data_IF_331645453859
#
_entry.id   IF_331645453859
#
_cell.length_a   1.000
_cell.length_b   1.000
_cell.length_c   1.000
_cell.angle_alpha   90.00
_cell.angle_beta   90.00
_cell.angle_gamma   90.00
#
_symmetry.space_group_name_H-M   'P 1'
#
loop_
_entity.id
_entity.type
_entity.pdbx_description
1 polymer ?
#
# COMPACT_ATOMS: atom_id res chain seq x y z
N UNK A 1 25.84 -16.84 9.52
CA UNK A 1 25.12 -17.17 7.55
C UNK A 1 25.07 -18.69 7.95
N UNK A 2 24.09 -18.64 8.49
CA UNK A 2 23.12 -20.30 8.58
C UNK A 2 22.12 -20.64 7.51
N UNK A 3 21.85 -20.53 6.73
CA UNK A 3 20.49 -20.83 6.39
C UNK A 3 20.75 -22.34 5.42
N UNK A 4 19.36 -22.61 5.94
CA UNK A 4 19.25 -24.20 5.36
C UNK A 4 18.65 -24.03 3.88
N UNK A 5 18.94 -24.27 2.99
CA UNK A 5 18.69 -24.74 1.36
C UNK A 5 17.69 -26.01 1.38
N UNK A 6 16.36 -26.56 1.49
CA UNK A 6 15.84 -27.44 1.43
C UNK A 6 15.82 -27.81 0.27
N UNK A 7 16.31 -29.15 -0.76
CA UNK A 7 16.06 -29.49 -1.79
C UNK A 7 14.74 -30.66 -2.16
N UNK A 8 13.59 -30.23 -2.85
CA UNK A 8 13.24 -31.14 -3.30
C UNK A 8 13.39 -32.55 -3.24
N UNK A 9 13.21 -33.39 -2.93
CA UNK A 9 13.50 -34.48 -2.96
C UNK A 9 13.62 -35.16 -4.05
N UNK A 10 11.68 -34.97 -4.56
CA UNK A 10 11.77 -36.10 -6.32
C UNK A 10 10.85 -35.28 -7.39
N UNK A 11 10.00 -34.58 -6.89
CA UNK A 11 9.04 -33.73 -7.83
C UNK A 11 7.95 -32.78 -6.80
N UNK A 12 7.56 -31.84 -7.93
CA UNK A 12 6.19 -30.37 -6.73
C UNK A 12 5.65 -31.50 -6.07
N UNK A 13 5.05 -32.62 -6.26
CA UNK A 13 4.03 -33.35 -5.92
C UNK A 13 4.59 -33.92 -4.63
N UNK A 14 5.70 -34.04 -3.98
CA UNK A 14 6.38 -34.13 -2.49
C UNK A 14 6.61 -32.95 -2.04
N UNK A 15 6.20 -31.97 -2.54
CA UNK A 15 6.31 -30.83 -1.89
C UNK A 15 6.27 -30.54 -0.70
N UNK A 16 4.89 -30.77 0.01
CA UNK A 16 4.49 -30.95 1.09
C UNK A 16 4.81 -31.52 2.21
N UNK A 17 4.86 -32.80 2.08
CA UNK A 17 6.10 -33.89 2.95
C UNK A 17 7.67 -33.16 3.33
N UNK A 18 7.99 -32.27 2.11
CA UNK A 18 9.18 -32.09 2.30
C UNK A 18 9.19 -30.99 3.32
N UNK A 19 8.37 -30.31 2.61
CA UNK A 19 8.33 -29.16 3.51
C UNK A 19 7.36 -29.38 4.92
N UNK A 20 6.97 -30.13 5.31
CA UNK A 20 6.26 -30.52 6.92
C UNK A 20 7.73 -31.01 7.80
N UNK A 21 9.02 -31.99 6.76
CA UNK A 21 10.01 -32.30 7.54
C UNK A 21 11.14 -31.05 7.29
N UNK A 22 11.71 -30.00 6.17
CA UNK A 22 12.06 -28.99 6.20
C UNK A 22 11.24 -27.84 7.50
N UNK A 23 10.71 -27.97 7.43
CA UNK A 23 9.74 -26.71 8.32
C UNK A 23 10.41 -25.25 8.17
N UNK A 24 10.79 -25.02 6.91
CA UNK A 24 10.79 -23.93 6.24
C UNK A 24 10.04 -22.52 6.73
N UNK A 25 11.16 -21.38 6.87
CA UNK A 25 10.60 -20.06 7.29
C UNK A 25 10.17 -19.58 6.17
N UNK A 26 10.85 -19.69 4.98
CA UNK A 26 10.74 -18.82 3.39
C UNK A 26 10.13 -19.52 2.89
N UNK A 27 9.12 -19.92 1.92
CA UNK A 27 8.71 -20.39 0.83
C UNK A 27 8.48 -19.76 -0.19
N UNK A 28 9.41 -20.25 -1.66
CA UNK A 28 9.33 -19.75 -3.07
C UNK A 28 8.46 -20.53 -3.78
N UNK A 29 7.47 -20.25 -3.85
CA UNK A 29 6.73 -21.58 -4.77
C UNK A 29 5.83 -20.79 -6.21
N UNK A 30 5.74 -21.35 -7.03
CA UNK A 30 5.32 -21.08 -8.52
C UNK A 30 3.50 -21.06 -8.04
N UNK A 31 2.41 -20.30 -8.70
CA UNK A 31 0.99 -20.05 -9.02
C UNK A 31 0.59 -21.29 -8.46
N UNK A 32 1.10 -22.18 -9.35
CA UNK A 32 0.57 -23.52 -9.75
C UNK A 32 0.40 -24.82 -8.76
N UNK A 33 1.72 -24.39 -7.33
CA UNK A 33 1.65 -25.46 -6.17
C UNK A 33 0.75 -24.21 -5.83
N UNK A 34 0.73 -23.77 -5.21
CA UNK A 34 -0.48 -22.79 -4.60
C UNK A 34 -1.89 -23.32 -5.15
N UNK A 35 -2.28 -23.18 -6.27
CA UNK A 35 -3.29 -23.35 -6.99
C UNK A 35 -3.83 -25.34 -6.35
N UNK A 36 -2.89 -26.11 -6.41
CA UNK A 36 -2.40 -27.55 -6.14
C UNK A 36 -3.13 -27.33 -5.14
N UNK A 37 -2.83 -26.49 -4.18
CA UNK A 37 -3.12 -26.65 -2.50
C UNK A 37 -4.35 -26.27 -2.21
N UNK A 38 -4.82 -24.95 -2.90
CA UNK A 38 -5.98 -24.70 -2.91
C UNK A 38 -7.16 -25.55 -3.08
N UNK A 39 -6.81 -26.28 -4.05
CA UNK A 39 -7.75 -27.44 -4.93
C UNK A 39 -7.83 -28.58 -3.83
N UNK A 40 -6.86 -29.10 -3.52
CA UNK A 40 -6.66 -29.97 -2.20
C UNK A 40 -7.24 -29.56 -0.95
N UNK A 41 -7.23 -28.55 -0.72
CA UNK A 41 -7.73 -27.86 0.73
C UNK A 41 -9.35 -27.68 0.17
N UNK A 42 -10.06 -27.44 -0.50
CA UNK A 42 -11.25 -27.50 -1.19
C UNK A 42 -11.74 -28.77 -1.21
N UNK A 43 -11.10 -29.86 -1.95
CA UNK A 43 -11.33 -30.80 -1.83
C UNK A 43 -11.29 -31.93 -0.25
N UNK A 44 -10.52 -31.16 0.30
CA UNK A 44 -10.61 -31.65 1.70
C UNK A 44 -12.05 -31.39 2.59
N UNK A 45 -12.49 -29.81 2.23
CA UNK A 45 -13.75 -29.43 2.95
C UNK A 45 -14.88 -30.35 2.34
N UNK A 46 -15.07 -31.27 1.36
CA UNK A 46 -15.92 -31.92 1.13
C UNK A 46 -17.08 -31.22 0.33
N UNK A 47 -18.45 -31.74 0.12
CA UNK A 47 -18.99 -31.31 -0.27
C UNK A 47 -20.35 -30.67 1.02
N UNK A 48 -19.41 -31.31 2.22
CA UNK A 48 -20.38 -30.34 3.53
C UNK A 48 -20.82 -29.05 3.12
N UNK A 49 -22.03 -28.20 2.92
CA UNK A 49 -22.59 -27.25 3.06
C UNK A 49 -21.95 -26.60 4.19
N UNK A 50 -22.09 -26.80 5.43
CA UNK A 50 -21.90 -26.33 6.74
C UNK A 50 -20.04 -26.21 6.60
N UNK A 51 -19.56 -26.75 6.14
CA UNK A 51 -17.72 -26.96 6.23
C UNK A 51 -17.31 -25.38 5.11
N UNK A 52 -17.51 -25.66 4.12
CA UNK A 52 -18.01 -24.93 2.81
C UNK A 52 -18.37 -23.37 3.32
N UNK A 53 -19.45 -23.00 4.41
CA UNK A 53 -19.78 -21.78 4.81
C UNK A 53 -19.47 -21.50 6.22
N UNK A 54 -18.47 -22.11 6.79
CA UNK A 54 -17.77 -21.72 8.07
C UNK A 54 -16.61 -21.60 7.25
N UNK A 55 -15.65 -22.00 5.92
CA UNK A 55 -14.34 -21.55 5.11
C UNK A 55 -14.99 -20.06 5.21
N UNK A 56 -15.62 -19.88 4.40
CA UNK A 56 -16.30 -18.80 3.78
C UNK A 56 -16.31 -17.11 4.58
N UNK A 57 -17.18 -17.90 5.88
CA UNK A 57 -17.20 -16.85 6.95
C UNK A 57 -16.03 -16.44 7.66
N UNK A 58 -14.96 -17.95 7.71
CA UNK A 58 -13.62 -17.39 8.18
C UNK A 58 -12.46 -16.72 7.40
N UNK A 59 -12.53 -16.92 6.03
CA UNK A 59 -12.02 -16.19 4.56
C UNK A 59 -12.14 -14.56 4.98
N UNK A 60 -13.61 -14.58 4.61
CA UNK A 60 -14.29 -13.02 5.04
C UNK A 60 -14.25 -12.21 6.28
N UNK A 61 -14.47 -12.79 7.45
CA UNK A 61 -14.07 -12.26 8.98
C UNK A 61 -12.30 -11.92 8.99
N UNK A 62 -11.78 -12.87 8.16
CA UNK A 62 -10.29 -12.40 8.60
C UNK A 62 -9.87 -11.32 7.44
N UNK A 63 -10.41 -11.43 6.17
CA UNK A 63 -10.67 -10.01 5.46
C UNK A 63 -10.91 -8.68 5.93
N UNK A 64 -12.02 -8.82 6.85
CA UNK A 64 -12.39 -8.35 7.63
C UNK A 64 -11.83 -7.53 8.97
N UNK A 65 -11.17 -8.59 9.44
CA UNK A 65 -10.25 -8.28 10.63
C UNK A 65 -8.70 -7.45 10.20
N UNK A 66 -8.88 -7.74 8.64
CA UNK A 66 -7.53 -7.13 8.22
C UNK A 66 -7.54 -6.04 7.16
N UNK A 67 -8.59 -5.35 7.17
CA UNK A 67 -9.69 -4.22 6.93
C UNK A 67 -10.00 -3.21 8.09
N UNK A 68 -9.68 -3.88 8.98
CA UNK A 68 -9.70 -2.89 10.51
C UNK A 68 -8.28 -3.32 11.32
N UNK A 69 -7.07 -3.73 10.37
CA UNK A 69 -5.90 -3.35 11.06
C UNK A 69 -5.41 -4.19 11.88
N UNK A 70 -6.13 -5.51 12.14
CA UNK A 70 -5.76 -6.81 12.75
C UNK A 70 -5.32 -7.85 11.92
N UNK A 71 -3.98 -8.40 12.23
CA UNK A 71 -3.07 -9.29 11.84
C UNK A 71 -2.88 -10.26 12.58
N UNK A 72 -3.37 -10.41 13.38
CA UNK A 72 -2.81 -11.67 14.43
C UNK A 72 -3.83 -12.99 14.12
N UNK A 73 -2.90 -13.99 14.64
CA UNK A 73 -3.81 -15.12 14.70
C UNK A 73 -4.35 -16.14 15.67
N UNK A 74 -5.00 -15.26 16.62
CA UNK A 74 -5.65 -15.61 17.58
C UNK A 74 -7.18 -15.80 18.13
N UNK A 75 -7.74 -15.80 16.63
CA UNK A 75 -9.19 -16.16 16.57
C UNK A 75 -8.84 -17.84 16.74
N UNK A 76 -9.50 -18.37 17.56
CA UNK A 76 -9.62 -19.64 17.75
C UNK A 76 -9.96 -20.52 16.53
N UNK A 77 -11.20 -19.82 15.43
CA UNK A 77 -11.36 -20.52 14.51
C UNK A 77 -10.67 -20.63 13.21
N UNK A 78 -9.66 -19.21 13.20
CA UNK A 78 -8.25 -19.32 12.98
C UNK A 78 -7.40 -20.09 13.21
N UNK A 79 -7.15 -20.70 13.92
CA UNK A 79 -6.40 -21.47 14.55
C UNK A 79 -6.62 -23.10 13.88
N UNK A 80 -8.01 -23.48 14.44
CA UNK A 80 -8.55 -24.67 14.11
C UNK A 80 -8.87 -24.97 12.75
N UNK A 81 -8.98 -24.34 11.69
CA UNK A 81 -9.01 -24.19 10.53
C UNK A 81 -7.85 -24.09 9.34
N UNK A 82 -7.05 -23.15 9.37
CA UNK A 82 -5.44 -22.88 9.15
C UNK A 82 -4.68 -23.03 9.88
N UNK A 83 -4.41 -23.48 11.56
CA UNK A 83 -3.18 -24.08 11.91
C UNK A 83 -3.16 -25.35 11.46
N UNK A 84 -3.99 -26.04 11.05
CA UNK A 84 -3.72 -28.05 10.23
C UNK A 84 -3.07 -27.54 9.05
N UNK A 85 -3.24 -26.16 8.39
CA UNK A 85 -2.24 -26.49 6.70
C UNK A 85 -1.25 -25.99 6.92
N UNK A 86 -0.98 -24.69 7.96
CA UNK A 86 0.37 -23.92 8.44
C UNK A 86 1.11 -25.18 9.35
N UNK A 87 0.44 -26.18 9.55
CA UNK A 87 1.43 -26.98 9.85
C UNK A 87 1.81 -27.91 9.15
N UNK A 88 1.31 -28.50 8.24
CA UNK A 88 1.89 -28.73 6.73
C UNK A 88 2.95 -28.25 6.35
N UNK A 89 3.26 -27.06 6.53
CA UNK A 89 4.41 -26.39 5.92
C UNK A 89 5.49 -26.28 7.32
N UNK A 90 5.25 -26.98 8.04
CA UNK A 90 5.90 -27.35 9.54
C UNK A 90 5.88 -26.00 10.39
N UNK A 91 4.53 -25.14 9.97
CA UNK A 91 4.28 -24.17 10.91
C UNK A 91 5.40 -23.07 11.54
N UNK A 92 6.01 -23.16 10.41
CA UNK A 92 7.39 -22.12 10.51
C UNK A 92 7.63 -20.85 9.41
N UNK A 93 6.55 -21.30 8.88
CA UNK A 93 6.19 -20.29 7.32
C UNK A 93 5.51 -19.09 7.69
N UNK A 94 6.31 -18.14 6.96
CA UNK A 94 5.65 -16.53 7.29
C UNK A 94 5.76 -15.70 6.33
N UNK A 95 6.91 -15.73 5.62
CA UNK A 95 6.86 -15.47 4.41
C UNK A 95 6.91 -16.60 3.14
N UNK A 96 6.04 -15.97 2.29
CA UNK A 96 5.54 -16.87 1.25
C UNK A 96 5.77 -15.75 -0.42
N UNK A 97 6.99 -16.50 -1.37
CA UNK A 97 6.96 -15.36 -2.29
C UNK A 97 5.85 -16.42 -3.75
N UNK A 98 5.27 -15.51 -4.05
CA UNK A 98 4.90 -16.36 -5.18
C UNK A 98 4.90 -15.66 -6.73
N UNK A 99 5.40 -15.89 -7.66
CA UNK A 99 5.96 -15.28 -8.96
C UNK A 99 5.91 -16.20 -10.65
N UNK A 100 6.20 -15.73 -11.42
CA UNK A 100 5.78 -16.87 -12.62
C UNK A 100 4.67 -16.91 -13.39
N UNK A 101 3.27 -16.39 -12.59
CA UNK A 101 2.53 -16.24 -13.55
C UNK A 101 1.20 -15.41 -12.62
N UNK A 102 0.08 -15.32 -13.49
CA UNK A 102 -1.25 -15.05 -12.52
C UNK A 102 -1.62 -15.98 -11.31
N UNK A 103 -1.86 -15.41 -10.13
CA UNK A 103 -3.09 -16.08 -9.57
C UNK A 103 -4.47 -15.26 -9.00
N UNK A 104 -5.24 -16.28 -9.09
CA UNK A 104 -6.95 -16.29 -9.13
C UNK A 104 -7.15 -15.13 -8.07
N UNK A 105 -8.17 -14.41 -8.17
CA UNK A 105 -8.75 -13.72 -6.72
C UNK A 105 -8.90 -14.26 -5.86
N UNK A 106 -9.59 -15.54 -5.84
CA UNK A 106 -10.34 -16.67 -5.21
C UNK A 106 -8.47 -16.79 -3.80
N UNK A 107 -7.87 -17.41 -4.91
CA UNK A 107 -6.00 -18.12 -4.26
C UNK A 107 -5.77 -16.53 -3.90
N UNK A 108 -5.21 -15.28 -4.16
CA UNK A 108 -5.19 -14.42 -3.48
C UNK A 108 -5.93 -13.99 -2.08
N UNK A 109 -6.99 -13.77 -2.23
CA UNK A 109 -7.88 -13.94 -1.04
C UNK A 109 -7.61 -14.90 0.11
N UNK A 110 -7.19 -15.88 -0.14
CA UNK A 110 -6.96 -17.25 0.83
C UNK A 110 -5.54 -17.20 1.01
N UNK A 111 -4.25 -16.48 0.24
CA UNK A 111 -3.17 -16.31 0.66
C UNK A 111 -3.05 -15.48 1.72
N UNK A 112 -3.34 -14.20 1.36
CA UNK A 112 -3.68 -12.67 2.17
C UNK A 112 -4.29 -12.93 3.01
N UNK A 113 -5.65 -13.36 3.79
CA UNK A 113 -6.25 -14.43 4.56
C UNK A 113 -5.63 -15.30 6.02
N UNK A 114 -4.14 -15.74 5.23
CA UNK A 114 -3.57 -17.00 5.91
C UNK A 114 -2.26 -15.93 6.55
N UNK A 115 -2.00 -15.20 5.58
CA UNK A 115 -0.16 -13.94 5.90
C UNK A 115 0.07 -12.64 6.18
N UNK A 116 -0.92 -11.95 5.61
CA UNK A 116 -1.02 -10.49 5.99
C UNK A 116 -0.26 -9.51 6.70
N UNK A 117 0.73 -9.11 6.32
CA UNK A 117 1.38 -7.67 5.94
C UNK A 117 3.38 -8.30 5.42
N UNK A 118 3.38 -7.48 4.92
CA UNK A 118 5.00 -7.59 4.78
C UNK A 118 6.00 -7.70 5.81
N UNK A 119 6.30 -8.50 6.17
CA UNK A 119 7.28 -9.07 6.94
C UNK A 119 8.38 -10.14 6.67
N UNK A 120 9.42 -9.33 6.55
CA UNK A 120 10.76 -9.99 6.39
C UNK A 120 11.36 -10.53 7.60
N UNK A 121 11.74 -11.80 7.39
CA UNK A 121 13.17 -12.38 8.32
C UNK A 121 13.94 -13.42 7.50
N UNK A 122 15.11 -12.89 7.65
CA UNK A 122 16.45 -13.81 7.52
C UNK A 122 17.74 -12.98 7.20
N UNK A 123 18.83 -13.87 7.47
CA UNK A 123 20.27 -13.18 7.29
C UNK A 123 20.42 -12.05 6.42
N UNK A 124 19.64 -11.42 5.68
CA UNK A 124 20.15 -10.14 5.53
C UNK A 124 18.83 -8.58 5.85
N UNK A 125 18.08 -9.57 6.94
CA UNK A 125 17.26 -8.31 7.78
C UNK A 125 18.61 -7.68 8.21
N UNK A 126 18.23 -6.54 8.67
CA UNK A 126 18.42 -5.83 9.77
C UNK A 126 18.80 -6.25 11.35
N UNK A 127 19.74 -6.44 11.88
CA UNK A 127 19.53 -6.89 13.67
C UNK A 127 19.10 -5.49 14.44
N UNK A 128 18.60 -4.46 13.66
CA UNK A 128 17.85 -3.28 14.67
C UNK A 128 18.80 -1.84 14.45
N UNK A 129 18.46 -1.15 15.00
CA UNK A 129 18.61 0.60 14.81
C UNK A 129 20.09 0.18 16.10
N UNK A 130 21.28 1.27 15.67
CA UNK A 130 22.11 1.06 16.16
C UNK A 130 22.42 2.06 17.35
N UNK A 131 22.58 1.81 18.46
CA UNK A 131 21.98 2.19 20.16
C UNK A 131 20.74 2.58 19.76
N UNK A 132 19.92 2.20 19.43
CA UNK A 132 17.93 2.21 19.44
C UNK A 132 17.32 1.53 20.23
N UNK A 133 17.53 1.07 20.68
CA UNK A 133 16.91 -0.74 21.34
C UNK A 133 15.14 -0.54 21.22
N UNK A 134 14.98 0.99 21.39
CA UNK A 134 13.15 1.01 21.30
C UNK A 134 12.88 0.34 19.72
N UNK A 135 13.47 1.36 19.57
CA UNK A 135 13.16 1.53 17.52
C UNK A 135 13.19 0.02 16.98
N UNK A 136 14.73 -0.69 17.65
CA UNK A 136 14.56 -1.92 16.99
C UNK A 136 13.74 -3.09 17.61
N UNK A 137 13.20 -2.75 19.01
CA UNK A 137 11.61 -3.66 19.32
C UNK A 137 10.31 -3.71 18.39
N UNK A 138 10.31 -2.14 18.34
CA UNK A 138 9.59 -1.89 17.15
C UNK A 138 9.55 -2.03 16.10
N UNK A 139 10.70 -2.24 15.40
CA UNK A 139 10.86 -2.65 14.18
C UNK A 139 10.85 -4.19 13.93
N UNK A 140 11.79 -4.89 15.01
CA UNK A 140 11.74 -6.56 15.03
C UNK A 140 10.93 -7.09 16.38
N UNK A 141 10.09 -7.93 15.83
CA UNK A 141 9.04 -7.71 16.99
C UNK A 141 9.78 -9.59 17.97
N UNK A 142 9.17 -9.12 18.83
CA UNK A 142 9.82 -11.24 19.88
C UNK A 142 10.14 -12.29 18.91
N UNK A 143 9.36 -12.88 17.38
CA UNK A 143 9.79 -13.68 16.83
C UNK A 143 10.45 -13.35 16.02
N UNK A 144 11.53 -12.33 16.21
CA UNK A 144 12.45 -12.12 14.60
C UNK A 144 11.74 -11.62 13.25
N UNK A 145 10.63 -10.83 13.22
CA UNK A 145 10.40 -10.66 12.21
C UNK A 145 10.39 -8.99 11.90
N UNK A 146 11.06 -8.42 11.05
CA UNK A 146 11.31 -7.06 10.46
C UNK A 146 10.28 -6.45 10.00
N UNK A 147 9.09 -5.95 10.57
CA UNK A 147 8.20 -5.47 9.73
C UNK A 147 8.72 -4.36 8.83
N UNK A 148 8.51 -4.86 7.63
CA UNK A 148 9.21 -3.40 6.36
C UNK A 148 8.22 -2.05 6.50
N UNK A 149 6.88 -2.14 6.84
CA UNK A 149 6.29 -1.22 6.66
C UNK A 149 5.47 -1.08 5.56
N UNK A 150 5.49 -1.95 4.72
CA UNK A 150 4.72 -1.61 3.25
C UNK A 150 3.56 -3.07 3.32
N UNK A 151 2.83 -2.25 2.88
CA UNK A 151 1.18 -2.88 2.60
C UNK A 151 1.21 -3.58 1.14
N UNK A 152 1.12 -4.70 1.04
CA UNK A 152 1.27 -5.55 -0.42
C UNK A 152 -0.49 -5.98 -0.65
N UNK A 153 -0.44 -6.01 -1.61
CA UNK A 153 -1.74 -6.53 -2.56
C UNK A 153 -1.23 -7.65 -3.54
N UNK A 154 -1.50 -9.40 -3.76
CA UNK A 154 -1.38 -9.57 -4.39
C UNK A 154 -1.75 -9.42 -5.62
N UNK A 155 -1.56 -9.37 -7.17
CA UNK A 155 -2.19 -9.06 -7.88
C UNK A 155 -2.99 -10.61 -8.30
N UNK A 156 -3.94 -10.19 -9.21
CA UNK A 156 -4.16 -11.29 -10.28
C UNK A 156 -3.84 -11.97 -11.12
N UNK A 157 -2.54 -11.38 -11.09
CA UNK A 157 -1.21 -11.30 -11.68
C UNK A 157 -0.04 -12.41 -10.70
N UNK A 158 -0.69 -12.54 -9.82
CA UNK A 158 0.47 -13.68 -9.03
C UNK A 158 1.88 -12.66 -8.31
N UNK A 159 1.57 -11.36 -8.42
CA UNK A 159 2.77 -10.47 -7.90
C UNK A 159 2.09 -9.62 -6.96
N UNK A 160 3.23 -9.81 -6.08
CA UNK A 160 3.16 -8.85 -4.79
C UNK A 160 3.57 -7.70 -5.18
N UNK A 161 2.21 -6.73 -5.44
CA UNK A 161 2.34 -5.57 -5.83
C UNK A 161 1.98 -4.58 -4.19
N UNK A 162 3.24 -3.80 -3.97
CA UNK A 162 3.41 -2.93 -2.79
C UNK A 162 2.25 -1.76 -3.00
N UNK A 163 1.63 -1.67 -2.44
CA UNK A 163 0.60 -0.73 -2.10
C UNK A 163 0.37 0.73 -1.84
N UNK A 164 1.19 0.64 -0.33
CA UNK A 164 1.84 2.22 0.43
C UNK A 164 2.91 1.41 1.38
N UNK A 165 2.96 2.29 2.16
CA UNK A 165 3.28 2.40 3.64
C UNK A 165 2.06 2.54 4.70
N UNK A 166 2.61 1.58 5.50
CA UNK A 166 1.98 1.50 7.38
C UNK A 166 1.37 2.64 7.64
N UNK A 167 2.40 3.25 7.72
CA UNK A 167 2.27 4.89 8.40
C UNK A 167 1.71 5.99 7.11
N UNK A 168 1.55 5.73 5.77
CA UNK A 168 1.67 6.74 5.21
C UNK A 168 -0.03 6.76 4.73
N UNK A 169 -0.55 5.61 4.76
CA UNK A 169 -1.81 5.42 4.51
C UNK A 169 -2.88 6.08 5.55
N UNK A 170 -3.95 7.20 5.16
CA UNK A 170 -4.91 7.49 6.08
C UNK A 170 -6.37 7.12 5.76
N UNK A 171 -6.98 6.92 6.58
CA UNK A 171 -8.60 6.58 6.76
C UNK A 171 -9.06 7.84 7.07
N UNK A 172 -10.42 7.97 5.75
CA UNK A 172 -11.15 9.29 5.74
C UNK A 172 -12.43 8.57 6.22
N UNK A 173 -13.55 10.12 6.87
CA UNK A 173 -14.48 9.90 7.67
C UNK A 173 -15.26 8.35 7.39
N UNK A 174 -16.03 8.73 6.32
CA UNK A 174 -16.86 7.70 5.75
C UNK A 174 -16.09 6.19 6.01
N UNK A 175 -14.60 5.62 6.60
CA UNK A 175 -14.64 4.47 6.41
C UNK A 175 -13.49 3.97 5.45
N UNK A 176 -13.34 4.81 4.49
CA UNK A 176 -12.08 4.17 3.49
C UNK A 176 -10.79 4.64 3.87
N UNK A 177 -9.60 3.80 3.28
CA UNK A 177 -8.10 4.03 3.09
C UNK A 177 -7.68 4.43 2.39
N UNK A 178 -6.70 5.64 2.28
CA UNK A 178 -6.70 5.96 1.20
C UNK A 178 -4.58 5.91 1.11
N UNK A 179 -4.33 5.41 0.11
CA UNK A 179 -2.78 5.30 0.09
C UNK A 179 -2.72 6.47 -1.02
N UNK A 180 -1.86 7.65 -0.43
CA UNK A 180 -1.68 8.53 -0.83
C UNK A 180 -0.59 8.61 -2.14
N UNK A 181 0.34 7.93 -1.77
CA UNK A 181 1.36 7.33 -2.90
C UNK A 181 0.90 7.17 -4.41
N UNK A 182 0.06 6.36 -4.56
CA UNK A 182 -0.86 5.49 -5.72
C UNK A 182 -1.31 7.38 -5.92
N UNK A 183 -2.01 8.24 -5.29
CA UNK A 183 -2.93 9.60 -6.01
C UNK A 183 -1.80 10.43 -6.42
N UNK A 184 -0.64 10.57 -5.26
CA UNK A 184 0.41 11.53 -5.89
C UNK A 184 1.05 10.58 -6.98
N UNK A 185 1.64 9.82 -7.54
CA UNK A 185 1.66 8.92 -9.01
C UNK A 185 1.06 9.31 -9.64
N UNK A 186 -0.68 9.18 -9.49
CA UNK A 186 -1.51 9.39 -10.67
C UNK A 186 -1.34 11.07 -11.21
N UNK A 187 -1.43 11.99 -10.30
CA UNK A 187 -1.43 13.29 -10.33
C UNK A 187 -0.33 13.96 -10.75
N UNK A 188 1.17 13.43 -10.66
CA UNK A 188 2.42 13.73 -11.18
C UNK A 188 2.05 13.57 -12.73
N UNK A 189 1.46 12.51 -13.20
CA UNK A 189 1.39 12.31 -14.70
C UNK A 189 1.05 13.31 -15.31
N UNK A 190 -0.05 14.71 -14.37
CA UNK A 190 -0.30 15.91 -15.25
C UNK A 190 0.55 17.17 -15.47
N UNK A 191 0.94 17.26 -16.79
CA UNK A 191 1.73 18.19 -17.27
C UNK A 191 1.61 19.44 -16.44
N UNK A 192 1.13 19.82 -15.37
CA UNK A 192 0.44 20.72 -15.12
C UNK A 192 1.27 20.63 -13.46
N UNK A 193 1.40 19.73 -13.48
CA UNK A 193 1.93 19.16 -11.68
C UNK A 193 3.74 19.29 -11.88
N UNK A 194 4.46 19.76 -11.03
CA UNK A 194 5.91 19.24 -11.09
C UNK A 194 5.69 18.17 -9.82
N UNK A 195 5.73 18.43 -8.44
CA UNK A 195 5.21 18.04 -7.51
C UNK A 195 3.96 18.21 -6.72
N UNK A 196 3.10 16.92 -6.04
CA UNK A 196 2.60 16.81 -5.52
C UNK A 196 2.65 16.20 -3.88
N UNK A 197 2.07 16.97 -3.11
CA UNK A 197 1.57 16.00 -1.75
C UNK A 197 0.50 15.91 -1.08
N UNK A 198 -0.02 15.01 -1.51
CA UNK A 198 -1.65 14.48 -1.18
C UNK A 198 -1.61 14.26 0.85
N UNK A 199 -2.73 15.03 1.29
CA UNK A 199 -3.00 15.31 3.31
C UNK A 199 -4.78 14.25 2.91
N UNK A 200 -4.55 14.25 4.08
CA UNK A 200 -5.89 13.20 4.33
C UNK A 200 -6.00 13.45 6.16
N UNK A 201 -7.72 13.37 6.49
CA UNK A 201 -7.90 13.65 7.44
C UNK A 201 -9.26 12.91 8.26
N UNK A 202 -9.42 12.21 8.80
CA UNK A 202 -9.68 11.09 9.53
C UNK A 202 -11.26 11.81 9.89
N UNK A 203 -11.53 12.91 9.62
CA UNK A 203 -12.54 13.68 10.31
C UNK A 203 -13.15 14.67 8.79
N UNK A 204 -12.76 13.79 7.70
CA UNK A 204 -13.16 14.26 6.27
C UNK A 204 -13.24 13.37 5.28
N UNK A 205 -14.38 13.80 4.77
CA UNK A 205 -14.43 12.75 3.20
C UNK A 205 -13.80 12.80 1.96
N UNK A 206 -12.74 13.53 1.91
CA UNK A 206 -11.96 13.22 1.02
C UNK A 206 -10.35 13.69 1.25
N UNK A 207 -9.80 13.60 0.21
CA UNK A 207 -8.15 14.26 0.53
C UNK A 207 -7.97 15.59 -0.11
N UNK A 208 -7.02 16.50 0.46
CA UNK A 208 -6.32 17.26 0.13
C UNK A 208 -5.04 17.30 -0.76
N UNK A 209 -4.85 18.54 -0.99
CA UNK A 209 -3.22 18.50 -2.01
C UNK A 209 -2.35 19.98 -1.86
N UNK A 210 -1.22 19.59 -1.83
CA UNK A 210 -0.54 20.71 -2.05
C UNK A 210 0.46 20.67 -3.04
N UNK A 211 0.32 21.59 -4.26
CA UNK A 211 0.87 21.25 -5.56
C UNK A 211 2.00 22.28 -5.94
N UNK A 212 3.08 21.95 -6.25
CA UNK A 212 4.12 22.71 -6.61
C UNK A 212 3.91 22.54 -8.33
N UNK A 213 3.10 23.73 -9.28
CA UNK A 213 3.05 23.86 -10.54
C UNK A 213 4.28 23.51 -11.84
N UNK A 214 4.19 23.13 -12.88
CA UNK A 214 5.00 23.26 -13.61
C UNK A 214 4.73 24.08 -14.37
N UNK A 215 5.32 25.68 -14.16
CA UNK A 215 5.38 27.35 -14.20
C UNK A 215 4.80 27.50 -16.04
N UNK A 216 6.33 26.38 -16.87
CA UNK A 216 6.06 26.64 -18.25
C UNK A 216 4.70 26.22 -18.65
N UNK A 217 4.33 25.37 -18.39
CA UNK A 217 3.26 23.90 -18.96
C UNK A 217 2.15 25.09 -18.78
N UNK A 218 2.22 25.56 -17.33
CA UNK A 218 0.88 26.15 -16.53
C UNK A 218 0.77 27.81 -17.35
N UNK A 219 1.81 28.35 -17.50
CA UNK A 219 1.70 29.72 -18.40
C UNK A 219 1.21 29.27 -20.21
N UNK A 220 1.23 28.46 -20.46
CA UNK A 220 1.09 27.42 -22.05
C UNK A 220 -0.35 26.99 -21.63
N UNK A 221 -0.58 26.65 -20.50
CA UNK A 221 -2.30 26.19 -21.09
C UNK A 221 -3.04 27.56 -20.69
N UNK A 222 -2.77 28.40 -19.72
CA UNK A 222 -3.41 29.83 -19.27
C UNK A 222 -3.19 30.45 -20.24
N UNK A 223 -2.35 30.54 -21.60
CA UNK A 223 -2.07 31.38 -22.85
C UNK A 223 -3.43 30.97 -23.61
N UNK A 224 -3.66 29.63 -23.71
CA UNK A 224 -4.87 29.00 -24.56
C UNK A 224 -6.26 28.93 -23.98
N UNK A 225 -6.27 29.59 -22.88
CA UNK A 225 -7.45 29.79 -21.76
C UNK A 225 -8.25 31.10 -22.48
N UNK A 226 -9.38 30.92 -23.31
CA UNK A 226 -9.85 32.08 -23.21
C UNK A 226 -10.47 32.83 -21.73
N UNK A 227 -10.14 32.71 -20.83
CA UNK A 227 -10.71 33.25 -19.56
C UNK A 227 -9.52 33.81 -18.75
N UNK A 228 -8.67 33.23 -18.66
CA UNK A 228 -7.17 33.41 -17.78
C UNK A 228 -5.80 34.05 -18.48
N UNK A 229 -6.17 34.21 -20.11
CA UNK A 229 -4.56 34.81 -20.58
C UNK A 229 -4.23 35.88 -20.18
N UNK A 230 -4.80 37.17 -19.39
CA UNK A 230 -4.40 38.20 -18.43
C UNK A 230 -3.43 37.19 -17.71
N UNK A 231 -3.76 36.75 -17.01
CA UNK A 231 -3.08 36.32 -15.85
C UNK A 231 -1.33 35.42 -16.08
N UNK A 232 -0.79 35.59 -17.66
CA UNK A 232 0.55 34.53 -18.06
C UNK A 232 1.31 35.58 -17.53
N UNK A 233 1.07 37.12 -17.26
CA UNK A 233 2.36 37.84 -17.17
C UNK A 233 2.67 38.09 -15.48
N UNK A 234 1.79 37.41 -14.62
CA UNK A 234 1.98 37.42 -13.46
C UNK A 234 3.02 36.72 -12.69
N UNK A 235 3.33 36.98 -11.68
CA UNK A 235 4.39 36.69 -10.93
C UNK A 235 3.80 35.30 -10.26
N UNK A 236 4.72 34.14 -10.32
CA UNK A 236 4.71 32.53 -9.91
C UNK A 236 4.06 32.57 -8.73
N UNK A 237 4.33 33.38 -7.59
CA UNK A 237 3.64 33.44 -6.07
C UNK A 237 2.36 33.97 -6.72
N UNK A 238 2.14 34.89 -7.34
CA UNK A 238 1.04 35.39 -7.64
C UNK A 238 -0.23 34.41 -8.79
N UNK A 239 0.53 33.50 -9.52
CA UNK A 239 -0.12 32.74 -9.89
C UNK A 239 -1.36 31.74 -9.21
N UNK A 240 -0.22 31.27 -8.30
CA UNK A 240 0.06 30.33 -7.22
C UNK A 240 -1.38 30.73 -5.63
N UNK A 241 -1.90 32.34 -5.85
CA UNK A 241 -2.30 32.61 -4.48
C UNK A 241 -3.36 32.94 -5.53
N UNK A 242 -4.01 33.04 -7.24
CA UNK A 242 -5.42 32.97 -7.48
C UNK A 242 -6.03 31.97 -7.17
N UNK A 243 -7.20 32.10 -6.75
CA UNK A 243 -8.53 31.39 -6.58
C UNK A 243 -8.74 30.36 -8.52
N UNK A 244 -8.89 31.52 -9.09
CA UNK A 244 -9.43 30.81 -10.48
C UNK A 244 -8.56 30.04 -10.97
N UNK A 245 -6.99 29.89 -11.15
CA UNK A 245 -5.79 29.29 -11.43
C UNK A 245 -6.07 28.07 -10.27
N UNK A 246 -5.90 28.18 -9.16
CA UNK A 246 -6.24 26.76 -8.29
C UNK A 246 -7.35 25.94 -9.12
N UNK A 247 -8.80 26.72 -8.92
CA UNK A 247 -9.96 25.72 -10.02
C UNK A 247 -8.99 25.11 -11.02
N UNK A 248 -8.57 25.81 -11.98
CA UNK A 248 -8.43 25.37 -13.05
C UNK A 248 -7.51 23.92 -12.90
N UNK A 249 -5.91 24.23 -11.70
CA UNK A 249 -5.64 23.56 -12.27
C UNK A 249 -6.08 21.90 -11.29
N UNK A 250 -6.54 22.26 -10.54
CA UNK A 250 -7.99 20.98 -9.90
C UNK A 250 -8.59 20.63 -10.73
N UNK A 251 -8.80 21.23 -11.74
CA UNK A 251 -10.09 20.21 -12.80
C UNK A 251 -9.05 19.68 -13.43
N UNK A 252 -7.89 20.00 -14.18
CA UNK A 252 -7.39 19.30 -14.78
C UNK A 252 -6.55 18.03 -14.41
N UNK A 253 -5.94 18.43 -12.87
CA UNK A 253 -5.66 17.07 -11.82
C UNK A 253 -6.43 15.81 -11.65
N UNK A 254 -8.02 16.44 -11.48
CA UNK A 254 -9.05 15.64 -11.65
C UNK A 254 -9.43 14.56 -12.95
N UNK A 255 -9.22 15.51 -14.11
CA UNK A 255 -9.76 15.01 -14.96
C UNK A 255 -8.16 13.32 -15.27
N UNK A 256 -7.37 13.37 -15.10
CA UNK A 256 -6.23 12.51 -15.13
C UNK A 256 -6.77 11.53 -13.98
N UNK A 257 -7.23 12.05 -12.89
CA UNK A 257 -7.83 11.36 -11.86
C UNK A 257 -8.70 10.11 -12.34
N UNK A 258 -9.31 10.82 -13.13
CA UNK A 258 -10.76 9.79 -14.16
C UNK A 258 -10.54 9.16 -14.81
N UNK A 259 -9.14 9.44 -15.52
CA UNK A 259 -8.37 8.96 -16.70
C UNK A 259 -7.75 7.27 -16.09
N UNK A 260 -7.04 7.53 -14.81
CA UNK A 260 -5.95 6.94 -13.99
C UNK A 260 -7.48 5.76 -13.51
N UNK A 261 -8.66 5.79 -13.47
CA UNK A 261 -9.60 5.10 -12.82
C UNK A 261 -9.71 5.29 -10.93
N UNK A 262 -9.07 6.71 -10.59
CA UNK A 262 -9.10 6.38 -9.33
C UNK A 262 -10.51 6.83 -8.81
N UNK A 263 -11.01 6.51 -7.80
CA UNK A 263 -12.20 6.31 -7.47
C UNK A 263 -12.87 7.73 -6.97
N UNK A 264 -14.06 7.92 -6.97
CA UNK A 264 -14.66 9.71 -6.29
C UNK A 264 -13.76 10.03 -4.80
N UNK A 265 -14.03 9.39 -4.33
CA UNK A 265 -13.32 9.52 -2.35
C UNK A 265 -11.59 9.85 -2.72
N UNK A 266 -11.11 8.83 -3.30
CA UNK A 266 -10.00 9.41 -4.06
C UNK A 266 -9.08 10.33 -4.17
N UNK A 267 -10.03 11.49 -5.26
CA UNK A 267 -9.74 12.43 -6.16
C UNK A 267 -10.15 13.64 -4.67
N UNK A 268 -8.79 14.63 -5.32
CA UNK A 268 -8.48 15.48 -4.79
C UNK A 268 -9.82 16.92 -4.67
N UNK A 269 -10.45 17.55 -3.33
CA UNK A 269 -11.26 18.20 -3.40
C UNK A 269 -11.07 19.71 -3.47
N UNK A 270 -9.80 19.96 -3.03
CA UNK A 270 -8.93 21.39 -2.71
C UNK A 270 -7.47 20.68 -2.55
N UNK A 271 -6.98 22.08 -3.35
CA UNK A 271 -5.75 22.07 -3.51
C UNK A 271 -5.09 23.42 -3.38
N UNK A 272 -3.88 23.84 -2.80
CA UNK A 272 -3.00 24.65 -2.52
C UNK A 272 -1.74 24.70 -3.37
N UNK A 273 -1.83 25.83 -4.41
CA UNK A 273 -0.53 25.91 -4.94
C UNK A 273 0.65 26.64 -4.18
N UNK A 274 2.04 26.52 -4.84
CA UNK A 274 3.14 26.97 -3.97
C UNK A 274 4.05 27.29 -5.21
N UNK A 275 5.12 28.12 -4.85
CA UNK A 275 6.22 28.04 -5.90
C UNK A 275 7.02 27.50 -4.96
N UNK A 276 6.88 27.37 -3.28
CA UNK A 276 8.28 26.82 -3.30
C UNK A 276 8.36 25.49 -3.52
N UNK A 277 9.09 24.99 -4.60
CA UNK A 277 9.90 23.40 -4.74
C UNK A 277 10.20 22.70 -3.53
N UNK A 278 9.29 21.56 -3.56
CA UNK A 278 10.12 20.51 -2.37
C UNK A 278 11.45 19.98 -2.72
N UNK A 279 12.26 20.55 -1.92
CA UNK A 279 13.74 20.01 -2.04
C UNK A 279 14.25 19.52 -0.30
N UNK A 280 15.91 18.78 -0.68
CA UNK A 280 16.84 18.42 0.33
C UNK A 280 16.50 19.56 1.65
N UNK A 281 17.29 20.38 0.70
CA UNK A 281 17.37 21.71 2.08
C UNK A 281 16.14 22.59 2.58
N UNK A 282 15.11 22.46 2.38
CA UNK A 282 13.93 22.67 3.21
C UNK A 282 13.26 21.46 4.05
N UNK A 283 14.14 20.43 3.98
CA UNK A 283 13.88 19.21 4.77
C UNK A 283 12.75 18.78 3.69
N UNK A 284 12.17 19.00 3.07
CA UNK A 284 10.65 18.16 2.39
C UNK A 284 11.15 17.23 1.71
N UNK A 285 11.90 16.82 1.02
CA UNK A 285 12.70 15.25 0.64
C UNK A 285 13.70 15.01 1.42
N UNK A 286 13.86 13.88 1.60
CA UNK A 286 14.37 12.95 2.02
C UNK A 286 15.86 12.72 1.09
N UNK A 287 16.99 12.50 1.61
CA UNK A 287 18.08 12.49 0.69
C UNK A 287 18.00 11.55 -0.39
N UNK A 288 17.15 10.51 -0.45
CA UNK A 288 16.50 9.71 -1.56
C UNK A 288 15.73 10.36 -2.82
N UNK A 289 15.56 11.39 -2.14
CA UNK A 289 14.49 12.50 -3.18
C UNK A 289 12.93 12.22 -3.12
N UNK A 290 12.36 11.27 -1.74
CA UNK A 290 10.97 10.99 -1.52
C UNK A 290 10.83 11.60 -0.51
N UNK A 291 9.30 12.30 -0.75
CA UNK A 291 8.90 13.61 0.10
C UNK A 291 8.87 12.73 1.67
N UNK A 292 8.94 13.43 2.45
CA UNK A 292 9.11 13.51 4.34
C UNK A 292 7.80 13.66 4.72
N UNK A 293 6.84 13.49 4.29
CA UNK A 293 5.20 13.32 4.49
C UNK A 293 5.10 13.97 6.21
N UNK A 294 5.58 13.31 7.41
CA UNK A 294 5.61 14.03 8.57
C UNK A 294 6.08 15.55 8.76
N UNK A 295 7.22 15.76 7.74
CA UNK A 295 7.98 17.20 7.83
C UNK A 295 6.86 18.17 6.92
N UNK A 296 6.84 17.26 5.69
CA UNK A 296 5.65 18.58 4.47
C UNK A 296 3.95 18.78 5.59
N UNK A 297 3.42 17.86 6.31
CA UNK A 297 1.88 18.17 6.90
C UNK A 297 2.63 19.07 7.89
N UNK A 298 3.49 19.17 8.45
CA UNK A 298 4.25 20.03 9.85
C UNK A 298 4.12 21.56 9.23
N UNK A 299 5.31 21.69 7.74
CA UNK A 299 5.42 22.65 7.24
C UNK A 299 4.09 23.38 7.00
N UNK A 300 2.91 22.80 6.41
CA UNK A 300 2.15 22.93 5.65
C UNK A 300 0.56 22.80 6.30
N UNK A 301 0.77 22.80 7.68
CA UNK A 301 -0.52 22.37 8.51
C UNK A 301 -1.29 23.26 8.69
N UNK A 302 -1.02 24.98 8.69
CA UNK A 302 -2.35 25.86 8.90
C UNK A 302 -2.95 25.71 7.31
N UNK A 303 -1.97 25.71 6.32
CA UNK A 303 -2.90 25.68 4.65
C UNK A 303 -3.34 23.81 4.87
N UNK A 304 -3.01 23.37 5.01
CA UNK A 304 -4.17 22.03 5.23
C UNK A 304 -5.60 21.88 6.24
N UNK A 305 -5.19 23.05 7.20
CA UNK A 305 -6.29 23.04 8.03
C UNK A 305 -7.04 23.81 7.00
N UNK A 306 -6.76 25.13 6.53
CA UNK A 306 -7.58 26.35 5.42
C UNK A 306 -8.46 25.37 4.69
N UNK A 307 -7.39 24.13 3.65
CA UNK A 307 -7.67 23.48 3.20
C UNK A 307 -9.51 23.10 3.13
N UNK A 308 -9.57 22.24 4.35
CA UNK A 308 -10.53 21.53 4.90
C UNK A 308 -11.65 22.83 5.23
N UNK A 309 -11.44 23.87 5.55
CA UNK A 309 -12.34 24.77 6.34
C UNK A 309 -12.74 25.80 4.73
N UNK A 310 -12.14 25.97 3.91
CA UNK A 310 -13.04 26.50 2.57
C UNK A 310 -14.18 25.44 2.28
#
# INVERSE_FOLDING_TARGET
MGACSGFLTESIDGLLDDAYLLRPTSLVVVPRVLSRLYTKYQSALGDSVVKKQLYNYIVNKKLAEQERGKFNHRSFVDTMLFGKLRKKFGGRVCCVVSGSAPLSPELSKFAHAVFNVICARGDHCSKGYFKDPVKTAELIDSDGWVHTGDIGEWTEEGSLKIVDRVKSIFKLAQGEYIAPEKIEMAYQTCKLTSQVFVDGNSQKNYPVAIVVPDFTELRSALSNSKVLQHHKTLLDSELCRNETVNKFVLEEMNAIATLKLLKGFEKVQAIYLTDEVFTIDNGLLTPTMKLSRNKARNYFSKTIISLYTA
#
